data_IF_587665338526
#
_entry.id   IF_587665338526
#
_cell.length_a   1.000
_cell.length_b   1.000
_cell.length_c   1.000
_cell.angle_alpha   90.00
_cell.angle_beta   90.00
_cell.angle_gamma   90.00
#
_symmetry.space_group_name_H-M   'P 1'
#
loop_
_entity.id
_entity.type
_entity.pdbx_description
1 polymer ?
#
# COMPACT_ATOMS: atom_id res chain seq x y z
N UNK A 1 38.53 -45.58 36.12
CA UNK A 1 38.29 -44.84 36.75
C UNK A 1 38.24 -43.54 36.02
N UNK A 2 37.30 -42.72 35.40
CA UNK A 2 37.43 -41.41 35.12
C UNK A 2 36.68 -40.71 36.08
N UNK A 3 38.02 -39.75 36.63
CA UNK A 3 37.73 -38.38 37.33
C UNK A 3 36.64 -37.50 36.00
N UNK A 4 35.65 -37.68 36.48
CA UNK A 4 34.84 -36.21 36.33
C UNK A 4 35.13 -35.19 36.94
N UNK A 5 35.65 -34.17 36.40
CA UNK A 5 36.13 -32.83 37.27
C UNK A 5 34.99 -32.26 36.82
N UNK A 6 33.98 -31.69 37.81
CA UNK A 6 33.32 -30.40 37.88
C UNK A 6 33.62 -29.30 37.22
N UNK A 7 33.62 -28.52 36.21
CA UNK A 7 34.26 -27.34 36.07
C UNK A 7 32.98 -26.43 36.70
N UNK A 8 32.97 -25.55 37.72
CA UNK A 8 32.48 -24.71 38.43
C UNK A 8 32.49 -23.10 37.58
N UNK A 9 31.90 -22.76 36.92
CA UNK A 9 32.24 -21.80 36.37
C UNK A 9 31.51 -20.40 37.31
N UNK A 10 32.85 -20.11 37.91
CA UNK A 10 32.36 -18.97 38.89
C UNK A 10 32.29 -17.70 38.26
N UNK A 11 31.46 -16.21 38.14
CA UNK A 11 31.66 -14.67 38.04
C UNK A 11 32.63 -14.44 38.41
N UNK A 12 33.29 -13.92 37.78
CA UNK A 12 34.84 -12.71 38.17
C UNK A 12 34.54 -11.50 38.73
N UNK A 13 34.70 -11.48 39.85
CA UNK A 13 34.84 -10.73 41.01
C UNK A 13 34.68 -8.83 40.66
N UNK A 14 35.74 -8.89 39.60
CA UNK A 14 36.45 -7.92 39.28
C UNK A 14 35.49 -7.19 38.10
N UNK A 15 34.87 -8.11 36.93
CA UNK A 15 34.27 -7.50 36.14
C UNK A 15 32.56 -7.60 36.18
N UNK A 16 32.04 -8.42 37.12
CA UNK A 16 30.91 -8.68 37.27
C UNK A 16 30.31 -10.06 36.16
N UNK A 17 31.06 -10.43 35.58
CA UNK A 17 31.17 -11.26 33.82
C UNK A 17 31.03 -10.25 32.69
N UNK A 18 30.77 -8.80 32.93
CA UNK A 18 30.97 -8.18 31.97
C UNK A 18 32.45 -8.31 31.32
N UNK A 19 33.74 -9.17 31.16
CA UNK A 19 34.80 -9.32 30.47
C UNK A 19 35.92 -8.28 30.12
N UNK A 20 35.33 -7.13 30.44
CA UNK A 20 36.04 -6.02 30.33
C UNK A 20 36.17 -4.97 31.39
N UNK A 21 36.75 -4.09 32.31
CA UNK A 21 36.98 -3.42 33.39
C UNK A 21 37.58 -2.32 32.94
N UNK A 22 36.75 -0.93 33.33
CA UNK A 22 37.23 0.65 32.52
C UNK A 22 38.15 0.83 34.01
N UNK A 23 39.16 1.08 33.64
CA UNK A 23 40.13 1.84 35.11
C UNK A 23 39.72 3.07 35.15
N UNK A 24 39.63 3.24 36.53
CA UNK A 24 39.52 4.48 37.14
C UNK A 24 39.80 5.50 36.71
N UNK A 25 39.31 6.58 36.38
CA UNK A 25 39.18 7.30 35.39
C UNK A 25 39.56 7.59 34.14
N UNK A 26 39.54 6.61 33.38
CA UNK A 26 39.55 5.99 31.98
C UNK A 26 38.28 6.13 31.42
N UNK A 27 36.93 6.76 32.11
CA UNK A 27 35.42 6.70 31.57
C UNK A 27 35.46 7.92 30.66
N UNK A 28 35.11 7.10 29.08
CA UNK A 28 35.06 8.15 27.99
C UNK A 28 33.67 9.27 28.32
N UNK A 29 33.97 10.25 28.39
CA UNK A 29 32.81 11.38 28.41
C UNK A 29 31.73 11.22 27.69
N UNK A 30 31.79 10.92 26.61
CA UNK A 30 31.09 10.73 25.58
C UNK A 30 29.81 9.55 25.30
N UNK A 31 30.47 8.59 26.37
CA UNK A 31 29.69 7.33 26.53
C UNK A 31 29.51 6.32 27.57
N UNK A 32 30.47 7.38 28.59
CA UNK A 32 30.19 6.56 30.05
C UNK A 32 30.48 5.55 30.64
N UNK A 33 31.62 4.76 29.33
CA UNK A 33 31.56 3.41 29.79
C UNK A 33 31.05 2.57 28.51
N UNK A 34 29.56 3.08 27.99
CA UNK A 34 28.53 1.92 27.37
C UNK A 34 29.17 2.00 25.95
N UNK A 35 30.29 2.36 25.47
CA UNK A 35 30.83 1.96 24.02
C UNK A 35 30.15 2.65 23.15
N UNK A 36 29.15 3.00 23.38
CA UNK A 36 28.33 3.17 21.98
C UNK A 36 27.34 4.40 22.78
N UNK A 37 27.33 5.89 21.91
CA UNK A 37 26.61 7.01 21.47
C UNK A 37 25.10 6.83 21.23
N UNK A 38 24.54 8.13 21.42
CA UNK A 38 22.91 7.83 20.16
C UNK A 38 23.52 9.05 19.81
N UNK A 39 23.33 9.08 18.47
CA UNK A 39 23.22 10.24 17.37
C UNK A 39 22.23 10.27 16.38
N UNK A 40 21.56 11.01 15.72
CA UNK A 40 20.31 11.62 15.15
C UNK A 40 21.48 11.84 13.77
N UNK A 41 21.10 10.60 12.81
CA UNK A 41 21.15 10.52 11.52
C UNK A 41 20.61 10.40 10.61
N UNK A 42 20.20 11.29 9.44
CA UNK A 42 19.24 10.94 8.67
C UNK A 42 19.53 9.70 7.03
N UNK A 43 18.69 8.79 7.45
CA UNK A 43 19.23 7.95 6.31
C UNK A 43 17.72 8.16 5.18
N UNK A 44 18.12 7.79 3.36
CA UNK A 44 18.00 7.97 2.60
C UNK A 44 17.33 6.56 2.17
N UNK A 45 16.28 6.55 1.97
CA UNK A 45 15.58 5.34 1.79
C UNK A 45 14.67 5.39 0.49
N UNK A 46 15.34 4.59 -0.53
CA UNK A 46 14.34 4.27 -2.09
C UNK A 46 13.19 3.45 -2.10
N UNK A 47 12.17 3.66 -2.28
CA UNK A 47 11.26 2.90 -1.91
C UNK A 47 10.74 2.96 -3.50
N UNK A 48 10.76 1.30 -3.65
CA UNK A 48 10.49 0.85 -5.37
C UNK A 48 8.89 1.61 -5.95
N UNK A 49 8.82 1.88 -6.63
CA UNK A 49 7.23 1.81 -7.34
C UNK A 49 6.71 0.26 -7.31
N UNK A 50 5.13 0.43 -6.87
CA UNK A 50 4.38 -0.70 -6.53
C UNK A 50 4.50 -1.41 -5.35
N UNK A 51 4.82 -1.19 -4.12
CA UNK A 51 4.71 -1.32 -2.85
C UNK A 51 3.50 -1.55 -2.66
N UNK A 52 3.52 -2.12 -1.49
CA UNK A 52 2.16 -3.06 -0.73
C UNK A 52 1.83 -2.48 0.54
N UNK A 53 0.82 -1.95 0.92
CA UNK A 53 0.68 -1.93 2.19
C UNK A 53 1.49 -2.87 3.27
N UNK A 54 2.03 -2.06 4.45
CA UNK A 54 2.68 -3.46 5.18
C UNK A 54 4.02 -4.05 4.78
N UNK A 55 4.33 -3.55 3.62
CA UNK A 55 5.58 -4.14 3.40
C UNK A 55 6.57 -3.19 4.27
N UNK A 56 8.06 -4.32 4.40
CA UNK A 56 9.08 -3.83 4.78
C UNK A 56 10.47 -3.51 4.07
N UNK A 57 10.89 -2.74 3.93
CA UNK A 57 11.82 -1.91 2.99
C UNK A 57 13.30 -2.20 4.51
N UNK A 58 14.26 -3.28 3.82
CA UNK A 58 15.69 -3.49 4.21
C UNK A 58 16.66 -2.10 3.93
N UNK A 59 17.02 -1.46 5.15
CA UNK A 59 18.24 -1.00 4.84
C UNK A 59 19.33 -1.42 5.55
N UNK A 60 20.36 -1.69 4.77
CA UNK A 60 21.33 -2.72 5.41
C UNK A 60 22.57 -2.16 6.23
N UNK A 61 22.84 -2.02 7.04
CA UNK A 61 23.91 -1.67 8.01
C UNK A 61 23.60 -0.10 8.31
N UNK A 62 22.49 0.30 8.63
CA UNK A 62 22.00 1.67 9.10
C UNK A 62 20.70 1.40 10.73
N UNK A 63 21.20 0.60 11.01
CA UNK A 63 20.10 -0.02 12.63
C UNK A 63 21.50 0.53 13.68
N UNK A 64 20.97 0.03 15.11
CA UNK A 64 21.89 0.14 15.91
C UNK A 64 23.19 -0.19 15.80
N UNK A 65 24.24 0.43 16.56
CA UNK A 65 25.33 -0.44 16.70
C UNK A 65 25.73 -1.45 17.80
N UNK A 66 25.94 -2.31 17.81
CA UNK A 66 26.02 -3.59 18.47
C UNK A 66 26.75 -2.77 19.89
N UNK A 67 26.22 -3.12 20.90
CA UNK A 67 27.06 -2.76 22.30
C UNK A 67 28.23 -3.82 22.57
N UNK A 68 29.72 -3.08 22.56
CA UNK A 68 31.02 -3.86 22.86
C UNK A 68 30.43 -4.91 23.94
N UNK A 69 29.97 -6.43 23.48
CA UNK A 69 29.89 -7.55 24.93
C UNK A 69 31.21 -7.79 25.04
N UNK A 70 31.81 -8.26 26.55
CA UNK A 70 32.60 -7.75 27.18
C UNK A 70 33.99 -8.97 26.81
N UNK A 71 33.38 -10.38 26.19
CA UNK A 71 34.01 -11.56 25.82
C UNK A 71 35.19 -11.38 24.43
N UNK A 72 35.37 -10.79 23.77
CA UNK A 72 36.18 -11.14 23.09
C UNK A 72 36.70 -9.64 22.43
N UNK A 73 37.52 -9.16 22.35
CA UNK A 73 38.22 -7.93 21.81
C UNK A 73 38.28 -7.86 20.43
N UNK A 74 38.65 -8.89 19.85
CA UNK A 74 38.77 -9.43 18.38
C UNK A 74 37.41 -9.26 17.64
N UNK A 75 36.11 -9.54 18.98
CA UNK A 75 34.76 -9.45 18.00
C UNK A 75 34.27 -8.04 17.72
N UNK A 76 34.78 -7.21 18.67
CA UNK A 76 34.41 -5.70 18.78
C UNK A 76 34.90 -4.74 17.47
N UNK A 77 36.15 -5.01 16.86
CA UNK A 77 36.74 -4.57 15.69
C UNK A 77 35.97 -4.78 14.58
N UNK A 78 35.04 -6.05 14.20
CA UNK A 78 34.39 -6.86 13.17
C UNK A 78 32.87 -6.06 13.35
N UNK A 79 32.37 -6.00 14.41
CA UNK A 79 30.85 -6.03 14.89
C UNK A 79 30.11 -4.28 13.66
N UNK A 80 29.45 -5.25 12.93
CA UNK A 80 28.76 -4.40 12.05
C UNK A 80 27.49 -3.72 12.35
N UNK A 81 27.07 -2.82 12.35
CA UNK A 81 25.85 -2.23 12.52
C UNK A 81 24.56 -3.23 12.09
N UNK A 82 23.60 -3.30 12.58
CA UNK A 82 22.34 -3.94 12.45
C UNK A 82 21.58 -3.28 11.34
N UNK A 83 20.31 -3.60 10.48
CA UNK A 83 20.03 -3.27 9.78
C UNK A 83 18.57 -2.38 10.13
N UNK A 84 18.27 -1.65 9.46
CA UNK A 84 17.01 -0.98 9.68
C UNK A 84 15.89 -1.42 9.01
N UNK A 85 14.38 -1.57 9.37
CA UNK A 85 13.18 -2.21 8.39
C UNK A 85 12.78 -0.77 8.68
N UNK A 86 12.00 -0.30 7.85
CA UNK A 86 11.06 0.58 7.38
C UNK A 86 10.08 -0.09 6.67
N UNK A 87 8.77 0.27 7.71
CA UNK A 87 7.41 -0.50 7.52
C UNK A 87 7.02 0.45 6.83
N UNK A 88 5.89 -0.10 5.68
CA UNK A 88 5.44 1.12 5.11
C UNK A 88 3.60 0.86 5.03
N UNK A 89 3.28 2.23 5.18
CA UNK A 89 1.52 2.28 5.45
C UNK A 89 1.19 3.07 4.23
N UNK A 90 0.40 3.10 3.53
CA UNK A 90 -0.35 3.21 2.19
C UNK A 90 -1.55 3.51 2.86
N UNK A 91 -1.69 4.86 2.72
CA UNK A 91 -2.91 5.38 2.46
C UNK A 91 -4.15 4.70 1.46
N UNK A 92 -5.59 4.65 1.55
CA UNK A 92 -6.21 4.54 0.56
C UNK A 92 -6.60 5.59 -0.36
N UNK A 93 -6.53 5.58 -1.74
CA UNK A 93 -6.53 6.59 -2.85
C UNK A 93 -8.14 6.95 -2.76
N UNK A 94 -8.96 7.89 -2.84
CA UNK A 94 -10.28 8.12 -3.06
C UNK A 94 -11.16 7.38 -3.83
N UNK A 95 -10.46 7.78 -5.24
CA UNK A 95 -11.25 7.21 -6.70
C UNK A 95 -10.16 5.75 -7.32
N UNK A 96 -9.61 4.99 -6.30
CA UNK A 96 -8.51 3.59 -7.23
C UNK A 96 -9.12 2.94 -5.42
N UNK A 97 -9.38 1.91 -6.00
CA UNK A 97 -8.75 0.58 -5.32
C UNK A 97 -7.52 -0.30 -5.77
N UNK A 98 -6.99 -0.70 -4.89
CA UNK A 98 -6.08 -1.84 -5.72
C UNK A 98 -5.97 -3.00 -5.18
N UNK A 99 -6.23 -4.00 -6.14
CA UNK A 99 -6.34 -5.62 -6.09
C UNK A 99 -4.83 -6.00 -6.42
N UNK A 100 -3.85 -6.10 -5.75
CA UNK A 100 -2.43 -6.92 -6.02
C UNK A 100 -1.99 -5.91 -6.92
N UNK A 101 -1.49 -5.88 -8.27
CA UNK A 101 -0.99 -5.47 -9.10
C UNK A 101 -2.32 -4.36 -9.96
N UNK A 102 -3.54 -4.67 -9.54
CA UNK A 102 -4.36 -4.75 -10.34
C UNK A 102 -5.27 -3.27 -10.15
N UNK A 103 -5.81 -2.29 -10.35
CA UNK A 103 -6.29 -0.96 -10.25
C UNK A 103 -7.49 -1.00 -10.66
N UNK A 104 -8.66 -0.75 -10.05
CA UNK A 104 -10.02 -0.62 -9.81
C UNK A 104 -10.69 1.08 -9.46
N UNK A 105 -11.61 1.36 -10.69
CA UNK A 105 -12.05 2.72 -10.61
C UNK A 105 -13.59 2.46 -10.69
N UNK A 106 -14.59 3.41 -10.11
CA UNK A 106 -15.89 3.37 -10.69
C UNK A 106 -16.33 4.26 -11.30
N UNK A 107 -16.83 4.19 -12.43
CA UNK A 107 -16.96 5.58 -13.48
C UNK A 107 -18.47 5.55 -13.29
N UNK A 108 -19.11 6.87 -12.72
CA UNK A 108 -20.31 7.30 -12.53
C UNK A 108 -20.62 7.62 -14.24
N UNK A 109 -21.44 7.13 -14.97
CA UNK A 109 -22.09 7.50 -16.16
C UNK A 109 -23.51 7.82 -15.74
N UNK A 110 -24.27 8.88 -17.28
CA UNK A 110 -25.32 8.80 -17.27
C UNK A 110 -25.96 8.18 -17.70
N UNK A 111 -27.60 7.65 -17.21
CA UNK A 111 -28.23 6.52 -18.25
C UNK A 111 -28.41 7.17 -19.56
N UNK A 112 -28.32 7.82 -20.27
CA UNK A 112 -28.44 8.28 -21.63
C UNK A 112 -27.08 8.03 -22.45
N UNK A 113 -25.59 7.89 -21.64
CA UNK A 113 -24.80 7.19 -21.97
C UNK A 113 -24.46 5.74 -22.19
N UNK A 114 -25.41 5.19 -20.96
CA UNK A 114 -25.12 3.80 -21.01
C UNK A 114 -26.05 3.49 -22.00
N UNK A 115 -27.27 3.88 -22.23
CA UNK A 115 -28.31 3.14 -23.05
C UNK A 115 -27.32 3.55 -24.76
N UNK A 116 -26.87 4.79 -25.51
CA UNK A 116 -26.68 4.93 -26.01
C UNK A 116 -25.38 4.91 -26.32
N UNK A 117 -24.54 4.39 -26.03
CA UNK A 117 -23.01 4.55 -25.75
C UNK A 117 -22.34 5.93 -25.95
N UNK A 118 -21.13 5.76 -25.89
CA UNK A 118 -20.33 7.14 -25.89
C UNK A 118 -18.66 7.00 -25.30
N UNK A 119 -18.17 8.23 -25.47
CA UNK A 119 -16.88 8.08 -24.67
C UNK A 119 -16.71 9.09 -23.70
N UNK A 120 -16.35 8.54 -22.48
CA UNK A 120 -16.16 9.40 -21.21
C UNK A 120 -14.87 9.48 -20.88
N UNK A 121 -13.89 10.11 -20.37
CA UNK A 121 -12.50 10.46 -19.74
C UNK A 121 -12.70 9.94 -18.23
N UNK A 122 -11.69 9.32 -17.80
CA UNK A 122 -11.84 8.45 -16.82
C UNK A 122 -10.38 8.85 -16.33
N UNK A 123 -9.69 9.26 -14.81
CA UNK A 123 -8.50 9.56 -14.22
C UNK A 123 -7.47 7.70 -14.51
N UNK A 124 -6.27 8.43 -14.81
CA UNK A 124 -5.59 6.82 -14.83
C UNK A 124 -4.37 7.61 -13.68
N UNK A 125 -3.47 6.58 -13.72
CA UNK A 125 -1.81 6.66 -12.72
C UNK A 125 -1.25 8.11 -13.02
N UNK A 126 -1.70 8.32 -14.80
CA UNK A 126 -0.49 9.05 -15.64
C UNK A 126 -1.36 9.97 -15.78
N UNK A 127 -2.21 10.09 -15.43
CA UNK A 127 -3.34 11.44 -15.91
C UNK A 127 -4.41 11.16 -16.32
N UNK A 128 -5.30 11.74 -17.53
CA UNK A 128 -6.71 10.71 -17.63
C UNK A 128 -6.70 10.42 -19.63
N UNK A 129 -7.46 9.60 -19.64
CA UNK A 129 -7.78 8.83 -20.70
C UNK A 129 -9.28 8.56 -21.06
N UNK A 130 -9.48 8.41 -22.43
CA UNK A 130 -11.24 8.47 -22.70
C UNK A 130 -11.03 7.00 -23.18
N UNK A 131 -11.98 6.81 -22.70
CA UNK A 131 -12.59 4.88 -22.87
C UNK A 131 -14.01 5.24 -23.87
N UNK A 132 -14.28 3.75 -24.62
CA UNK A 132 -15.41 3.99 -25.23
C UNK A 132 -16.40 2.94 -24.60
N UNK A 133 -17.57 3.55 -24.06
CA UNK A 133 -18.77 2.78 -23.75
C UNK A 133 -19.54 1.89 -24.36
N UNK A 134 -19.58 0.83 -24.27
CA UNK A 134 -20.50 0.08 -25.15
C UNK A 134 -22.16 0.38 -25.16
N UNK A 135 -22.33 0.65 -25.92
CA UNK A 135 -24.23 0.93 -26.14
C UNK A 135 -25.01 -0.26 -25.25
N UNK A 136 -26.00 -0.01 -24.14
CA UNK A 136 -26.51 -0.88 -23.41
C UNK A 136 -25.43 -1.41 -22.12
N UNK A 137 -24.68 -0.60 -21.79
CA UNK A 137 -23.94 -1.13 -20.84
C UNK A 137 -24.70 -0.71 -19.38
N UNK A 138 -24.79 -1.39 -18.40
CA UNK A 138 -25.42 -1.71 -17.43
C UNK A 138 -24.38 -1.18 -16.45
N UNK A 139 -25.17 -1.10 -15.00
CA UNK A 139 -24.36 -0.95 -13.98
C UNK A 139 -23.89 -2.26 -13.62
N UNK A 140 -22.41 -2.46 -13.03
CA UNK A 140 -21.71 -3.84 -13.18
C UNK A 140 -20.80 -4.09 -14.06
N UNK A 141 -21.28 -3.47 -15.67
CA UNK A 141 -20.34 -3.82 -16.21
C UNK A 141 -18.64 -3.14 -16.45
N UNK A 142 -18.25 -4.05 -16.92
CA UNK A 142 -16.23 -3.07 -16.85
C UNK A 142 -15.92 -3.41 -17.93
N UNK A 143 -14.84 -2.13 -18.29
CA UNK A 143 -13.69 -2.00 -19.29
C UNK A 143 -12.45 -2.41 -18.71
N UNK A 144 -11.64 -3.24 -19.31
CA UNK A 144 -10.61 -2.96 -18.94
C UNK A 144 -9.30 -2.85 -20.03
N UNK A 145 -7.88 -1.92 -19.11
CA UNK A 145 -7.12 -1.42 -19.79
C UNK A 145 -5.93 -2.17 -19.44
N UNK A 146 -5.30 -2.78 -20.33
CA UNK A 146 -4.00 -3.85 -20.21
C UNK A 146 -3.07 -3.03 -20.05
N UNK A 147 -1.96 -2.92 -18.70
CA UNK A 147 -0.97 -2.70 -18.62
C UNK A 147 -0.93 -1.35 -18.09
N UNK A 148 -1.96 -0.85 -17.52
CA UNK A 148 -2.60 0.48 -16.96
C UNK A 148 -2.73 0.20 -15.26
N UNK A 149 -1.90 -0.73 -14.83
CA UNK A 149 -2.19 -1.00 -13.34
C UNK A 149 -0.85 -0.34 -12.95
N UNK A 150 -0.34 -1.26 -11.40
CA UNK A 150 0.45 -0.85 -10.99
C UNK A 150 1.87 -1.76 -11.31
N UNK A 151 3.13 -1.60 -11.09
CA UNK A 151 4.09 -2.48 -10.85
C UNK A 151 4.14 -3.33 -10.14
N UNK A 152 4.09 -4.80 -10.35
CA UNK A 152 4.04 -6.04 -9.80
C UNK A 152 5.74 -5.97 -9.31
N UNK A 153 6.01 -5.47 -8.05
CA UNK A 153 7.30 -5.84 -7.34
C UNK A 153 6.98 -7.06 -6.54
N UNK A 154 6.04 -7.69 -6.26
CA UNK A 154 6.09 -9.33 -5.52
C UNK A 154 6.19 -10.52 -6.40
N UNK A 155 5.51 -10.19 -7.82
CA UNK A 155 5.62 -11.35 -8.76
C UNK A 155 6.50 -10.97 -9.24
N UNK A 156 7.94 -10.22 -9.17
CA UNK A 156 8.90 -10.06 -9.75
C UNK A 156 9.58 -9.76 -11.63
N UNK A 157 8.10 -9.77 -11.86
CA UNK A 157 8.04 -9.57 -13.17
C UNK A 157 7.93 -8.61 -13.90
N UNK A 158 8.13 -7.48 -13.10
CA UNK A 158 8.10 -6.11 -13.17
C UNK A 158 7.01 -5.45 -14.35
N UNK A 159 6.38 -6.65 -14.23
CA UNK A 159 4.83 -6.35 -15.20
C UNK A 159 4.40 -5.08 -14.93
N UNK A 160 3.34 -4.37 -15.42
CA UNK A 160 2.23 -3.40 -14.70
C UNK A 160 1.06 -4.28 -15.21
N UNK A 161 0.03 -4.47 -13.80
CA UNK A 161 -1.14 -5.20 -14.14
C UNK A 161 -2.08 -4.17 -14.94
N UNK A 162 -3.69 -4.23 -14.48
CA UNK A 162 -4.42 -3.94 -15.47
C UNK A 162 -5.68 -2.81 -14.36
N UNK A 163 -5.74 -2.01 -15.52
CA UNK A 163 -6.79 -1.16 -14.66
C UNK A 163 -8.42 -1.55 -15.54
N UNK A 164 -8.90 -1.60 -13.91
CA UNK A 164 -10.41 -2.36 -14.47
C UNK A 164 -11.61 -0.64 -14.11
N UNK A 165 -12.00 -0.64 -15.16
CA UNK A 165 -13.32 0.64 -15.01
C UNK A 165 -14.31 -0.14 -14.73
N UNK A 166 -14.60 0.00 -13.42
CA UNK A 166 -16.29 -0.43 -13.23
C UNK A 166 -17.41 0.54 -13.69
N UNK A 167 -18.74 0.42 -14.19
CA UNK A 167 -19.27 1.46 -14.97
C UNK A 167 -20.24 1.20 -13.75
N UNK A 168 -20.87 2.58 -13.06
CA UNK A 168 -21.94 2.96 -12.35
C UNK A 168 -23.17 3.73 -12.79
N UNK A 169 -24.11 3.43 -13.44
CA UNK A 169 -25.12 4.19 -14.19
C UNK A 169 -25.81 4.98 -13.53
N UNK A 170 -25.93 5.94 -13.41
CA UNK A 170 -26.80 7.11 -12.63
C UNK A 170 -27.82 7.88 -13.61
N UNK A 171 -28.95 7.16 -12.62
CA UNK A 171 -30.43 7.72 -12.91
C UNK A 171 -30.72 9.11 -12.51
N UNK A 172 -31.70 9.90 -13.54
CA UNK A 172 -31.78 11.23 -12.68
C UNK A 172 -32.56 11.22 -11.30
N UNK A 173 -32.33 11.60 -10.72
CA UNK A 173 -33.58 11.97 -9.68
C UNK A 173 -34.68 13.01 -9.48
N UNK A 174 -34.41 14.42 -10.54
CA UNK A 174 -35.22 15.34 -10.64
C UNK A 174 -35.63 15.39 -11.93
N UNK A 175 -36.39 15.10 -12.91
CA UNK A 175 -37.13 15.21 -14.02
C UNK A 175 -37.60 16.52 -14.17
N UNK A 176 -37.22 17.38 -15.01
CA UNK A 176 -38.48 17.75 -15.62
C UNK A 176 -39.55 17.30 -16.53
N UNK A 177 -40.40 18.32 -16.83
CA UNK A 177 -41.39 18.24 -17.55
C UNK A 177 -41.53 17.57 -18.98
N UNK A 178 -40.31 18.22 -20.13
CA UNK A 178 -39.94 17.92 -21.17
C UNK A 178 -39.23 16.61 -21.27
N UNK A 179 -38.34 16.62 -19.77
CA UNK A 179 -37.39 14.93 -19.89
C UNK A 179 -38.18 14.01 -19.56
N UNK A 180 -38.94 14.08 -18.75
CA UNK A 180 -40.31 13.18 -18.50
C UNK A 180 -41.11 12.93 -20.02
N UNK A 181 -41.68 14.02 -19.88
CA UNK A 181 -42.85 13.19 -21.42
C UNK A 181 -41.94 12.29 -22.66
N UNK A 182 -40.24 12.79 -22.48
CA UNK A 182 -39.57 11.96 -23.97
C UNK A 182 -39.51 10.56 -23.44
N UNK A 183 -38.86 10.73 -21.90
CA UNK A 183 -38.86 9.57 -21.28
C UNK A 183 -40.60 8.30 -21.29
N UNK A 184 -41.73 8.92 -21.05
CA UNK A 184 -42.71 8.76 -21.61
C UNK A 184 -43.06 7.73 -22.70
N UNK A 185 -42.44 8.79 -23.57
CA UNK A 185 -42.61 8.33 -25.11
C UNK A 185 -41.32 7.01 -25.50
N UNK A 186 -40.53 7.16 -24.68
CA UNK A 186 -39.69 6.08 -24.96
C UNK A 186 -39.90 4.64 -24.38
N UNK A 187 -40.75 4.72 -22.92
CA UNK A 187 -41.42 3.55 -22.71
C UNK A 187 -42.87 2.85 -23.56
N UNK A 188 -43.43 4.00 -23.88
CA UNK A 188 -44.23 3.44 -24.29
C UNK A 188 -43.84 2.46 -25.67
N UNK A 189 -43.12 3.08 -26.41
CA UNK A 189 -41.90 2.52 -27.68
C UNK A 189 -41.45 1.22 -27.56
N UNK A 190 -41.06 1.04 -26.34
CA UNK A 190 -40.08 0.11 -26.09
C UNK A 190 -41.29 -0.70 -25.27
N UNK A 191 -42.68 -0.45 -24.88
CA UNK A 191 -43.97 -1.89 -24.55
C UNK A 191 -44.08 -1.73 -22.46
N UNK A 192 -42.60 -0.75 -22.20
CA UNK A 192 -42.93 -0.99 -21.11
C UNK A 192 -44.16 0.12 -20.00
N UNK A 193 -45.45 -0.65 -19.55
CA UNK A 193 -46.45 -0.37 -19.76
C UNK A 193 -46.41 -0.19 -18.17
N UNK A 194 -45.49 -0.55 -17.32
CA UNK A 194 -45.73 -0.26 -15.82
C UNK A 194 -44.65 1.07 -15.52
N UNK A 195 -44.55 1.85 -16.29
CA UNK A 195 -43.53 2.96 -16.23
C UNK A 195 -44.75 3.93 -16.26
N UNK A 196 -45.68 4.29 -14.97
CA UNK A 196 -46.24 5.37 -14.78
C UNK A 196 -45.75 6.78 -13.89
N UNK A 197 -47.03 7.78 -13.41
CA UNK A 197 -46.16 8.41 -12.99
C UNK A 197 -47.21 8.23 -11.82
N UNK A 198 -46.46 8.58 -10.07
CA UNK A 198 -46.59 8.25 -8.94
C UNK A 198 -48.10 8.80 -8.74
N UNK A 199 -48.24 10.03 -9.53
CA UNK A 199 -50.15 10.49 -8.94
C UNK A 199 -50.87 9.53 -9.83
N UNK A 200 -50.95 8.51 -11.06
CA UNK A 200 -51.13 7.60 -11.44
C UNK A 200 -51.66 6.04 -10.80
N UNK A 201 -51.03 5.78 -9.64
CA UNK A 201 -50.72 4.53 -8.64
C UNK A 201 -51.84 4.84 -8.08
N UNK A 202 -53.14 4.05 -7.89
CA UNK A 202 -54.28 4.29 -6.92
C UNK A 202 -53.94 3.19 -5.95
N UNK A 203 -54.19 3.66 -4.74
CA UNK A 203 -53.50 3.78 -3.14
C UNK A 203 -54.16 2.46 -2.88
#
# INVERSE_FOLDING_TARGET
MLSGGFQMASTCESCGGAGSQIPRGGECPRCDGEGVVHEEKTVTVHIPAGVSDGMRVRVAGEGDAPRPSSTDPRVQSNAKSGDLFVHLRIQPHPSFRRKGANIHHTASIPMTTAALGGKITVPTLEGSTTIKVPQGTTTGDSVTLSGQGIVDVEGRTGRKGDYHVDFKVNMPKNLGAYERNLLEQLAASLGDTAARRTQDIPT
#
